data_IF_687899525828
#
_entry.id   IF_687899525828
#
_cell.length_a   1.000
_cell.length_b   1.000
_cell.length_c   1.000
_cell.angle_alpha   90.00
_cell.angle_beta   90.00
_cell.angle_gamma   90.00
#
_symmetry.space_group_name_H-M   'P 1'
#
loop_
_entity.id
_entity.type
_entity.pdbx_description
1 polymer ?
#
# COMPACT_ATOMS: atom_id res chain seq x y z
N UNK A 1 16.97 4.07 1.38
CA UNK A 1 16.74 4.30 0.64
C UNK A 1 15.41 5.08 0.22
N UNK A 2 15.15 6.05 0.61
CA UNK A 2 14.25 7.12 0.39
C UNK A 2 14.16 7.57 -0.96
N UNK A 3 13.69 7.03 -2.28
CA UNK A 3 13.71 7.81 -3.68
C UNK A 3 12.77 8.68 -3.75
N UNK A 4 12.31 9.67 -2.57
CA UNK A 4 11.50 10.65 -2.55
C UNK A 4 9.86 9.50 -2.57
N UNK A 5 9.71 8.81 -1.83
CA UNK A 5 8.55 7.66 -1.79
C UNK A 5 7.93 7.96 -0.18
N UNK A 6 7.12 7.86 0.28
CA UNK A 6 6.44 7.85 1.55
C UNK A 6 7.09 6.67 2.28
N UNK A 7 7.23 6.35 3.58
CA UNK A 7 7.80 5.41 4.31
C UNK A 7 6.50 4.23 4.48
N UNK A 8 5.36 4.70 4.56
CA UNK A 8 4.14 4.25 5.03
C UNK A 8 3.52 3.42 3.41
N UNK A 9 4.11 3.50 2.13
CA UNK A 9 3.55 2.92 1.33
C UNK A 9 3.43 1.26 1.07
N UNK A 10 4.08 0.69 1.93
CA UNK A 10 4.16 -0.84 1.91
C UNK A 10 3.74 -1.24 3.64
N UNK A 11 3.24 -2.26 3.57
CA UNK A 11 2.92 -2.46 5.19
C UNK A 11 3.94 -2.84 5.69
N UNK A 12 3.93 -2.53 7.34
CA UNK A 12 4.95 -3.18 8.26
C UNK A 12 5.30 -5.17 7.86
N UNK A 13 4.64 -5.96 7.54
CA UNK A 13 5.00 -7.39 7.14
C UNK A 13 6.01 -7.76 5.97
N UNK A 14 6.58 -6.73 5.44
CA UNK A 14 7.43 -7.13 4.21
C UNK A 14 8.80 -7.57 5.32
N UNK A 15 8.71 -8.63 4.51
CA UNK A 15 10.06 -9.57 4.68
C UNK A 15 11.20 -8.96 4.42
N UNK A 16 11.50 -9.07 2.49
CA UNK A 16 12.42 -8.51 2.16
C UNK A 16 11.96 -7.48 0.62
N UNK A 17 13.61 -6.63 0.89
CA UNK A 17 13.42 -5.81 -0.18
C UNK A 17 14.66 -5.76 -1.23
N UNK A 18 14.66 -6.39 -2.82
CA UNK A 18 15.37 -6.59 -3.55
C UNK A 18 15.39 -4.99 -4.38
N UNK A 19 16.50 -4.42 -4.40
CA UNK A 19 16.36 -3.16 -5.47
C UNK A 19 17.66 -3.96 -6.88
N UNK A 20 17.27 -4.76 -7.87
CA UNK A 20 18.49 -4.70 -9.05
C UNK A 20 19.08 -2.98 -9.68
N UNK A 21 19.99 -3.27 -9.75
CA UNK A 21 20.67 -2.24 -10.36
C UNK A 21 19.79 -1.46 -12.14
N UNK A 22 19.35 -2.34 -12.32
CA UNK A 22 18.39 -1.69 -13.65
C UNK A 22 17.07 -1.21 -13.12
N UNK A 23 16.87 -0.67 -11.67
CA UNK A 23 15.97 0.21 -11.07
C UNK A 23 14.57 -0.92 -11.09
N UNK A 24 14.72 -2.03 -10.92
CA UNK A 24 13.77 -3.23 -10.84
C UNK A 24 13.88 -3.17 -9.21
N UNK A 25 13.14 -2.79 -8.52
CA UNK A 25 12.02 -2.87 -7.05
C UNK A 25 11.35 -4.45 -6.95
N UNK A 26 11.61 -5.27 -6.04
CA UNK A 26 11.21 -6.62 -5.73
C UNK A 26 10.62 -6.20 -4.15
N UNK A 27 9.70 -6.23 -3.68
CA UNK A 27 9.03 -6.59 -2.71
C UNK A 27 8.66 -7.57 -2.22
N UNK A 28 9.30 -8.38 -0.95
CA UNK A 28 8.78 -9.65 -0.45
C UNK A 28 8.00 -9.87 0.27
N UNK A 29 6.90 -10.27 0.35
CA UNK A 29 5.85 -10.50 2.02
C UNK A 29 6.12 -11.91 2.42
N UNK A 30 5.38 -12.15 3.71
CA UNK A 30 5.45 -13.76 3.79
C UNK A 30 4.03 -14.60 3.27
N UNK A 31 3.23 -13.33 3.21
CA UNK A 31 1.64 -14.25 2.29
C UNK A 31 0.94 -12.98 2.12
N UNK A 32 -0.32 -13.44 0.74
CA UNK A 32 -0.46 -12.19 0.84
C UNK A 32 -1.77 -11.51 1.00
N UNK A 33 -1.85 -10.30 1.49
CA UNK A 33 -2.75 -9.83 2.33
C UNK A 33 -3.08 -8.25 1.89
N UNK A 34 -4.33 -7.86 2.88
CA UNK A 34 -4.80 -6.62 2.26
C UNK A 34 -4.58 -5.91 3.52
N UNK A 35 -4.19 -4.56 3.21
CA UNK A 35 -4.40 -3.17 3.74
C UNK A 35 -4.91 -2.70 3.92
N UNK A 36 -5.75 -1.19 4.86
CA UNK A 36 -6.46 -0.44 4.53
C UNK A 36 -6.09 0.98 4.99
N UNK A 37 -6.12 2.15 3.92
CA UNK A 37 -5.23 3.12 3.99
C UNK A 37 -7.08 4.11 3.44
N UNK A 38 -7.00 4.98 2.69
CA UNK A 38 -8.72 5.66 2.34
C UNK A 38 -9.73 4.53 1.73
N UNK A 39 -8.55 3.49 0.97
CA UNK A 39 -9.34 2.52 0.18
C UNK A 39 -8.66 0.86 0.63
N UNK A 40 -9.37 -0.01 0.13
CA UNK A 40 -8.51 -1.54 0.24
C UNK A 40 -7.63 -1.45 -0.35
N UNK A 41 -6.82 -1.84 -0.62
CA UNK A 41 -5.13 -2.38 -1.00
C UNK A 41 -5.04 -3.68 -1.10
N UNK A 42 -4.93 -4.91 -1.59
CA UNK A 42 -4.24 -5.64 -1.74
C UNK A 42 -2.88 -6.07 -2.70
N UNK A 43 -2.20 -7.07 -1.99
CA UNK A 43 -0.57 -7.09 -1.71
C UNK A 43 -0.58 -8.73 -2.23
N UNK A 44 0.27 -8.74 -3.46
CA UNK A 44 0.51 -9.97 -3.41
C UNK A 44 1.56 -10.27 -2.67
N UNK A 45 1.96 -11.81 -2.95
CA UNK A 45 3.50 -12.35 -1.23
C UNK A 45 4.78 -11.95 -2.45
N UNK A 46 4.92 -11.04 -3.82
CA UNK A 46 5.70 -10.57 -4.59
C UNK A 46 4.97 -9.18 -4.82
N UNK A 47 5.59 -8.16 -4.82
CA UNK A 47 5.53 -6.80 -5.46
C UNK A 47 6.84 -6.35 -6.54
N UNK A 48 6.42 -6.16 -7.71
CA UNK A 48 7.46 -5.75 -8.35
C UNK A 48 7.20 -4.28 -9.24
N UNK A 49 8.17 -3.54 -9.05
CA UNK A 49 7.53 -2.10 -9.67
C UNK A 49 8.95 -1.49 -10.31
N UNK A 50 9.52 -0.65 -11.12
CA UNK A 50 10.76 -0.11 -11.44
C UNK A 50 10.49 1.53 -10.84
N UNK A 51 11.47 1.47 -10.09
CA UNK A 51 11.93 2.70 -8.53
C UNK A 51 12.59 3.59 -9.69
N UNK A 52 11.72 4.81 -9.76
CA UNK A 52 12.03 6.08 -10.43
C UNK A 52 11.91 7.36 -9.24
N UNK A 53 12.68 8.41 -9.51
CA UNK A 53 12.64 9.48 -9.07
C UNK A 53 10.96 9.76 -8.11
N UNK A 54 10.39 9.78 -6.85
CA UNK A 54 8.89 10.22 -6.54
C UNK A 54 8.53 9.23 -7.31
N UNK A 55 8.57 7.82 -7.76
CA UNK A 55 7.55 6.98 -8.15
C UNK A 55 7.92 5.55 -8.31
N UNK A 56 6.95 4.68 -8.23
CA UNK A 56 7.25 3.31 -8.51
C UNK A 56 6.68 3.19 -10.23
N UNK A 57 6.75 2.80 -11.04
CA UNK A 57 6.32 2.70 -12.51
C UNK A 57 6.17 1.14 -12.86
N UNK A 58 5.44 0.88 -13.52
CA UNK A 58 4.91 -0.62 -14.02
C UNK A 58 4.76 -1.69 -12.58
N UNK A 59 3.91 -1.23 -11.80
CA UNK A 59 3.66 -1.81 -10.37
C UNK A 59 2.81 -3.00 -10.73
N UNK A 60 3.75 -4.65 -10.63
CA UNK A 60 2.78 -5.58 -10.54
C UNK A 60 3.11 -6.43 -8.75
N UNK A 61 1.13 -6.98 -8.90
CA UNK A 61 0.98 -7.31 -7.43
C UNK A 61 0.11 -6.51 -6.59
N UNK A 62 0.00 -5.28 -6.99
CA UNK A 62 -0.93 -4.57 -6.12
C UNK A 62 -2.02 -4.43 -6.98
N UNK A 63 -3.03 -4.39 -5.91
CA UNK A 63 -4.55 -3.86 -6.48
C UNK A 63 -5.34 -3.16 -5.48
N UNK A 64 -6.28 -2.40 -6.12
CA UNK A 64 -6.85 -1.54 -5.02
C UNK A 64 -8.29 -1.85 -5.24
N UNK A 65 -8.72 -2.06 -4.26
CA UNK A 65 -10.41 -1.99 -4.28
C UNK A 65 -11.41 -0.72 -4.76
N UNK A 66 -11.85 -0.61 -5.79
CA UNK A 66 -13.14 0.56 -5.95
C UNK A 66 -14.32 -0.17 -6.71
N UNK A 67 -15.33 0.42 -6.09
CA UNK A 67 -17.00 -0.24 -6.12
C UNK A 67 -17.06 -1.61 -6.25
N UNK A 68 -16.51 -2.29 -5.17
CA UNK A 68 -16.49 -3.33 -5.16
C UNK A 68 -15.56 -4.45 -6.03
N UNK A 69 -14.71 -4.05 -7.03
CA UNK A 69 -13.46 -4.48 -7.84
C UNK A 69 -12.76 -4.25 -7.48
N UNK A 70 -11.16 -5.42 -7.59
CA UNK A 70 -9.80 -4.80 -7.38
C UNK A 70 -9.53 -4.50 -8.67
N UNK A 71 -8.81 -3.65 -8.73
CA UNK A 71 -8.21 -2.87 -10.07
C UNK A 71 -6.94 -3.04 -9.80
N UNK A 72 -6.16 -3.18 -10.90
CA UNK A 72 -4.48 -2.74 -10.47
C UNK A 72 -4.37 -2.08 -10.47
N UNK A 73 -2.72 -1.53 -9.50
CA UNK A 73 -2.26 -0.34 -9.50
C UNK A 73 -0.99 -0.21 -10.45
N UNK A 74 -0.89 0.35 -11.41
CA UNK A 74 -0.40 0.27 -12.40
C UNK A 74 1.17 1.45 -12.01
N UNK A 75 1.04 2.57 -11.61
CA UNK A 75 1.44 3.42 -11.44
C UNK A 75 1.43 4.44 -9.66
N UNK A 76 2.71 4.65 -9.45
CA UNK A 76 2.48 5.35 -7.65
C UNK A 76 3.27 6.52 -8.06
N UNK A 77 2.67 7.60 -7.85
CA UNK A 77 3.94 8.86 -8.10
C UNK A 77 3.48 9.86 -7.16
N UNK A 78 4.51 10.65 -6.69
CA UNK A 78 4.64 12.01 -5.43
C UNK A 78 5.51 13.08 -7.21
N UNK A 79 4.15 13.75 -7.63
CA UNK A 79 4.95 14.95 -9.03
C UNK A 79 5.26 16.15 -7.39
N UNK A 80 4.78 16.44 -6.55
CA UNK A 80 5.89 17.69 -5.81
C UNK A 80 5.25 17.07 -3.93
N UNK A 81 6.25 17.08 -3.57
CA UNK A 81 6.57 16.26 -2.42
C UNK A 81 6.02 17.96 -1.57
N UNK A 82 5.96 18.76 -1.66
CA UNK A 82 5.24 19.98 -1.26
C UNK A 82 3.86 20.29 -0.86
N UNK A 83 3.33 19.38 -2.39
CA UNK A 83 1.80 19.53 -2.52
C UNK A 83 1.01 18.41 -1.32
N UNK A 84 2.06 17.73 -0.70
CA UNK A 84 0.83 16.44 0.42
C UNK A 84 0.40 15.18 -0.71
N UNK A 85 0.59 15.00 -1.96
CA UNK A 85 -0.29 14.53 -2.26
C UNK A 85 0.46 13.36 -3.20
N UNK A 86 -0.13 12.34 -3.39
CA UNK A 86 0.30 11.19 -3.87
C UNK A 86 -0.77 10.71 -5.32
N UNK A 87 -0.03 10.01 -5.99
CA UNK A 87 -1.34 9.58 -7.25
C UNK A 87 -1.06 8.31 -7.64
N UNK A 88 -2.13 7.62 -7.60
CA UNK A 88 -2.11 5.98 -8.48
C UNK A 88 -3.18 5.76 -8.66
N UNK A 89 -2.21 5.41 -10.40
CA UNK A 89 -3.07 5.11 -11.49
C UNK A 89 -3.32 3.26 -11.59
N UNK A 90 -4.66 3.13 -11.67
CA UNK A 90 -5.60 1.94 -11.71
C UNK A 90 -5.49 1.27 -12.90
N UNK A 91 -5.13 2.15 -13.99
CA UNK A 91 -5.22 1.93 -15.36
C UNK A 91 -6.15 2.33 -15.96
N UNK A 92 -7.49 2.61 -15.26
CA UNK A 92 -9.10 3.09 -15.98
C UNK A 92 -9.15 4.85 -15.52
N UNK A 93 -8.25 4.66 -14.45
CA UNK A 93 -8.12 6.23 -13.98
C UNK A 93 -6.82 6.46 -12.95
N UNK A 94 -6.46 7.95 -12.48
CA UNK A 94 -5.98 8.07 -11.62
C UNK A 94 -7.00 8.57 -10.40
N UNK A 95 -5.82 8.37 -8.92
CA UNK A 95 -6.51 8.68 -7.55
C UNK A 95 -5.38 9.66 -7.38
N UNK A 96 -5.89 10.16 -6.42
CA UNK A 96 -5.09 11.09 -5.81
C UNK A 96 -5.36 10.53 -4.17
N UNK A 97 -3.89 10.43 -3.41
CA UNK A 97 -4.27 10.44 -2.02
C UNK A 97 -3.38 11.45 -1.23
N UNK A 98 -3.75 11.74 -0.16
CA UNK A 98 -2.83 12.38 0.72
C UNK A 98 -1.62 11.93 1.38
N UNK A 99 -0.21 12.56 1.08
CA UNK A 99 0.79 11.63 1.75
C UNK A 99 0.79 11.36 3.37
N UNK A 100 -0.29 12.10 4.00
CA UNK A 100 -0.51 11.45 5.35
C UNK A 100 -0.91 10.27 5.85
N UNK A 101 -1.43 9.52 4.86
CA UNK A 101 -2.10 8.33 4.93
C UNK A 101 -0.78 7.61 4.72
N UNK A 102 0.05 8.05 4.65
CA UNK A 102 1.09 7.06 4.03
C UNK A 102 2.70 6.97 4.96
N UNK A 103 2.26 8.14 5.79
CA UNK A 103 3.13 8.41 7.36
C UNK A 103 3.77 7.10 7.85
N UNK A 104 2.74 6.49 8.56
CA UNK A 104 2.43 5.21 9.07
C UNK A 104 2.16 3.99 7.98
N UNK A 105 2.67 3.02 8.30
CA UNK A 105 2.61 1.86 7.56
C UNK A 105 1.47 1.21 7.90
N UNK A 106 0.32 0.73 7.33
CA UNK A 106 -0.24 0.57 7.52
C UNK A 106 -0.59 -1.03 8.14
N UNK A 107 -1.28 -1.78 9.22
CA UNK A 107 -1.64 -3.23 9.34
C UNK A 107 -1.93 -3.85 8.71
N UNK A 108 -0.84 -5.19 8.25
CA UNK A 108 -1.49 -6.07 6.48
C UNK A 108 -1.81 -6.81 7.11
N UNK A 109 -3.36 -7.15 6.81
CA UNK A 109 -4.52 -8.68 6.70
C UNK A 109 -3.89 -9.93 5.71
N UNK A 110 -4.14 -11.01 6.35
CA UNK A 110 -3.74 -11.95 5.73
C UNK A 110 -5.21 -11.94 4.84
N UNK A 111 -5.43 -12.99 4.24
CA UNK A 111 -7.12 -13.34 3.43
C UNK A 111 -7.40 -14.32 4.05
N UNK A 112 -6.82 -14.67 5.23
CA UNK A 112 -7.77 -15.97 5.98
C UNK A 112 -8.08 -15.06 7.50
N UNK A 113 -8.04 -14.17 7.77
CA UNK A 113 -8.31 -13.15 8.80
C UNK A 113 -9.75 -12.59 8.52
N UNK A 114 -10.79 -13.14 8.39
CA UNK A 114 -11.97 -12.83 8.55
C UNK A 114 -12.64 -13.06 10.12
N UNK A 115 -12.13 -12.33 10.76
CA UNK A 115 -12.28 -12.60 12.12
C UNK A 115 -11.06 -11.89 13.45
N UNK A 116 -11.56 -11.00 13.62
CA UNK A 116 -11.92 -10.46 14.55
C UNK A 116 -11.81 -9.24 14.89
N UNK A 117 -13.00 -8.22 14.41
CA UNK A 117 -12.88 -6.76 15.26
C UNK A 117 -14.31 -6.73 15.50
N UNK A 118 -15.00 -8.38 16.36
CA UNK A 118 -16.30 -7.70 16.95
C UNK A 118 -15.26 -6.65 18.38
N UNK A 119 -16.77 -5.95 18.13
CA UNK A 119 -16.19 -4.47 18.87
C UNK A 119 -16.52 -5.11 20.48
N UNK A 120 -16.06 -4.48 21.34
CA UNK A 120 -15.36 -4.18 22.73
C UNK A 120 -14.84 -3.05 23.57
N UNK A 121 -15.47 -1.49 23.00
CA UNK A 121 -15.36 -1.03 23.82
C UNK A 121 -16.15 -0.96 25.47
N UNK A 122 -15.24 -1.43 26.65
CA UNK A 122 -16.04 -2.11 27.70
C UNK A 122 -16.71 -0.76 28.44
N UNK A 123 -17.96 -0.88 28.34
CA UNK A 123 -18.79 -0.41 29.70
C UNK A 123 -18.38 -0.70 30.97
N UNK A 124 -17.67 0.10 31.61
CA UNK A 124 -17.32 0.32 33.04
C UNK A 124 -18.52 0.37 33.92
N UNK A 125 -19.01 -0.42 34.42
CA UNK A 125 -19.85 -0.35 35.52
C UNK A 125 -19.95 -0.74 36.82
N UNK A 126 -19.05 0.46 37.94
CA UNK A 126 -18.18 -0.45 39.11
C UNK A 126 -20.17 0.02 40.02
N UNK A 127 -20.05 -1.27 40.60
CA UNK A 127 -21.43 -1.46 41.58
C UNK A 127 -21.56 -0.57 42.89
#
# INVERSE_FOLDING_TARGET
MSRGLPAGLFPDTVRDYELDPNGLLQVFMDQPCTAKFETRVFFESVVRANLSYGGLIGVEGLSQEELFLWLPVKDIIVYDPSSGLILFDIGVAQKEFSLSLFEDPPVCMPQGVLQEEVGRKEFGFQV
#
